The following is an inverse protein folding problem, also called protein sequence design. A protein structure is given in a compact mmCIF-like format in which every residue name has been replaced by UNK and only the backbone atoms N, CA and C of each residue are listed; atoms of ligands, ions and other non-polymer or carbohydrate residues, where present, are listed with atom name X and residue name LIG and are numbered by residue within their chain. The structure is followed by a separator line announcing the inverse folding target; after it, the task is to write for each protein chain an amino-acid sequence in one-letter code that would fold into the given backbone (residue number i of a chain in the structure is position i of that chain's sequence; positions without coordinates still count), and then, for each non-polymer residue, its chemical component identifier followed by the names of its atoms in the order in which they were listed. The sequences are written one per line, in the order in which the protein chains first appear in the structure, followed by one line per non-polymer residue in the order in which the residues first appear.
data_IF_768681609032
#
_entry.id   IF_768681609032
#
_cell.length_a   1.000
_cell.length_b   1.000
_cell.length_c   1.000
_cell.angle_alpha   90.00
_cell.angle_beta   90.00
_cell.angle_gamma   90.00
#
_symmetry.space_group_name_H-M   'P 1'
#
loop_
_entity.id
_entity.type
_entity.pdbx_description
1 polymer ?
#
# COMPACT_ATOMS: atom_id res chain seq x y z
N UNK A 1 -9.19 -3.07 -16.58
CA UNK A 1 -7.24 -2.62 -16.60
C UNK A 1 -6.47 -3.83 -16.90
N UNK A 2 -5.22 -3.99 -16.88
CA UNK A 2 -4.99 -5.58 -16.96
C UNK A 2 -3.89 -5.08 -15.71
N UNK A 3 -3.80 -5.74 -14.50
CA UNK A 3 -2.55 -5.24 -13.69
C UNK A 3 -0.78 -6.39 -14.12
N UNK A 4 -0.15 -5.31 -14.22
CA UNK A 4 1.33 -6.13 -14.24
C UNK A 4 1.87 -6.06 -12.73
N UNK A 5 2.39 -7.56 -12.32
CA UNK A 5 2.46 -7.71 -10.79
C UNK A 5 4.34 -7.79 -10.89
N UNK A 6 4.67 -7.91 -11.76
CA UNK A 6 5.95 -7.91 -12.00
C UNK A 6 6.89 -6.20 -12.20
N UNK A 7 6.09 -4.98 -11.98
CA UNK A 7 6.20 -4.36 -11.66
C UNK A 7 7.05 -3.29 -10.48
N UNK A 8 8.23 -3.67 -10.58
CA UNK A 8 9.51 -2.86 -9.14
C UNK A 8 8.43 -2.52 -7.87
N UNK A 9 8.10 -1.33 -8.59
CA UNK A 9 7.68 -0.43 -7.68
C UNK A 9 6.09 -1.35 -6.62
N UNK A 10 5.78 -2.22 -7.17
CA UNK A 10 4.71 -3.24 -6.02
C UNK A 10 5.45 -3.80 -4.88
N UNK A 11 6.80 -4.04 -4.91
CA UNK A 11 7.54 -4.34 -3.59
C UNK A 11 7.73 -6.06 -3.69
N UNK A 12 7.11 -6.65 -4.90
CA UNK A 12 7.24 -8.06 -4.46
C UNK A 12 6.17 -8.79 -3.81
N UNK A 13 5.15 -7.83 -3.00
CA UNK A 13 4.08 -8.51 -2.34
C UNK A 13 3.25 -9.18 -3.02
N UNK A 14 3.18 -9.52 -4.01
CA UNK A 14 2.14 -10.28 -5.16
C UNK A 14 2.59 -11.84 -5.25
N UNK A 15 3.92 -12.02 -4.81
CA UNK A 15 4.89 -13.12 -4.82
C UNK A 15 4.80 -13.81 -3.26
N UNK A 16 4.83 -13.48 -2.27
CA UNK A 16 4.59 -14.14 -0.89
C UNK A 16 3.52 -14.61 -0.98
N UNK A 17 3.33 -15.56 0.42
CA UNK A 17 2.58 -16.15 1.33
C UNK A 17 1.17 -15.42 1.29
N UNK A 18 1.29 -13.99 1.34
CA UNK A 18 -0.27 -13.17 1.02
C UNK A 18 -0.74 -12.83 -0.37
N UNK A 19 0.60 -13.03 -1.41
CA UNK A 19 0.26 -12.45 -2.47
C UNK A 19 -1.17 -12.70 -2.78
N UNK A 20 -1.83 -13.47 -2.57
CA UNK A 20 -3.52 -13.81 -3.31
C UNK A 20 -4.45 -13.05 -2.81
N UNK A 21 -4.06 -12.52 -1.19
CA UNK A 21 -4.65 -11.40 -0.39
C UNK A 21 -4.73 -9.87 -1.10
N UNK A 22 -3.18 -9.98 -1.28
CA UNK A 22 -2.63 -8.73 -2.32
C UNK A 22 -3.01 -8.37 -2.75
N UNK A 23 -3.32 -9.27 -4.31
CA UNK A 23 -3.71 -9.64 -5.43
C UNK A 23 -5.12 -8.98 -5.32
N UNK A 24 -6.00 -9.25 -5.03
CA UNK A 24 -7.06 -9.43 -4.34
C UNK A 24 -7.54 -8.27 -3.93
N UNK A 25 -6.96 -7.44 -3.11
CA UNK A 25 -6.89 -6.13 -2.38
C UNK A 25 -6.69 -4.82 -3.67
N UNK A 26 -5.64 -5.32 -4.09
CA UNK A 26 -5.03 -4.20 -4.90
C UNK A 26 -5.85 -4.18 -6.02
N UNK A 27 -6.14 -5.24 -6.80
CA UNK A 27 -7.01 -5.60 -8.00
C UNK A 27 -8.68 -4.81 -7.83
N UNK A 28 -9.26 -4.86 -6.30
CA UNK A 28 -10.04 -4.02 -6.19
C UNK A 28 -10.09 -2.71 -5.96
N UNK A 29 -8.98 -2.10 -5.47
CA UNK A 29 -8.85 -0.93 -5.46
C UNK A 29 -8.30 0.26 -6.66
N UNK A 30 -7.66 -0.49 -7.24
CA UNK A 30 -7.53 -0.33 -8.71
C UNK A 30 -8.69 -0.51 -9.49
N UNK A 31 -9.79 -1.03 -9.62
CA UNK A 31 -10.79 -0.89 -10.16
C UNK A 31 -12.59 -0.27 -9.99
N UNK A 32 -11.96 0.36 -8.34
CA UNK A 32 -13.01 0.30 -7.44
C UNK A 32 -13.19 2.05 -8.08
N UNK A 33 -14.54 2.51 -8.28
CA UNK A 33 -14.87 3.69 -9.10
C UNK A 33 -15.71 4.62 -7.44
N UNK A 34 -15.76 4.08 -6.66
CA UNK A 34 -16.44 4.30 -5.33
C UNK A 34 -14.87 6.00 -4.81
N UNK A 35 -15.93 7.37 -4.40
CA UNK A 35 -15.08 8.22 -3.29
C UNK A 35 -15.52 8.44 -2.69
N UNK A 36 -14.33 8.06 -1.41
CA UNK A 36 -12.71 7.67 -1.97
C UNK A 36 -12.66 6.62 -2.34
N UNK A 37 -11.45 5.90 -3.58
CA UNK A 37 -11.28 4.97 -4.32
C UNK A 37 -11.44 3.36 -3.11
N UNK A 38 -11.91 2.65 -3.17
CA UNK A 38 -11.38 1.59 -2.22
C UNK A 38 -12.31 1.17 -1.29
N UNK A 39 -13.25 1.99 -0.76
CA UNK A 39 -14.35 2.06 0.29
C UNK A 39 -14.76 0.44 0.07
N UNK A 40 -14.90 0.47 -1.10
CA UNK A 40 -15.72 -0.94 -1.24
C UNK A 40 -15.05 -2.29 -1.09
N UNK A 41 -13.79 -1.87 -0.64
CA UNK A 41 -12.27 -2.76 -0.75
C UNK A 41 -12.12 -3.14 0.73
N UNK A 42 -12.45 -2.85 1.71
CA UNK A 42 -11.52 -2.57 2.64
C UNK A 42 -11.66 -3.92 3.28
N UNK A 43 -12.99 -4.72 3.29
CA UNK A 43 -13.08 -6.13 3.55
C UNK A 43 -11.50 -6.97 3.12
N UNK A 44 -11.30 -7.10 1.60
CA UNK A 44 -9.96 -7.46 0.91
C UNK A 44 -8.61 -6.54 2.18
N UNK A 45 -8.32 -5.80 2.22
CA UNK A 45 -7.61 -4.71 3.02
C UNK A 45 -7.83 -5.37 4.47
N UNK A 46 -8.50 -6.10 5.32
CA UNK A 46 -8.28 -6.55 6.17
C UNK A 46 -8.25 -7.75 6.14
N UNK A 47 -8.23 -8.23 5.02
CA UNK A 47 -8.07 -10.47 4.93
C UNK A 47 -6.35 -10.44 4.46
N UNK A 48 -6.08 -9.19 3.99
CA UNK A 48 -4.39 -9.14 3.70
C UNK A 48 -4.20 -8.73 4.44
N UNK A 49 -4.55 -7.68 5.95
CA UNK A 49 -3.57 -7.73 6.94
C UNK A 49 -3.52 -8.74 7.91
N UNK A 50 -4.62 -9.38 8.08
CA UNK A 50 -4.46 -10.49 8.64
C UNK A 50 -3.54 -11.47 8.16
N UNK A 51 -3.38 -12.11 7.11
CA UNK A 51 -2.39 -12.53 6.68
C UNK A 51 -1.43 -11.98 6.74
N UNK A 52 -0.94 -11.11 7.07
CA UNK A 52 0.46 -10.64 7.16
C UNK A 52 0.87 -10.45 8.44
N UNK A 53 -0.05 -11.00 9.65
CA UNK A 53 0.20 -11.00 11.06
C UNK A 53 -0.04 -12.17 11.22
N UNK A 54 -0.56 -13.22 10.32
CA UNK A 54 0.04 -14.73 10.73
C UNK A 54 1.69 -15.02 10.43
N UNK A 55 1.94 -14.30 9.61
CA UNK A 55 3.58 -14.63 8.58
C UNK A 55 4.31 -13.28 9.28
N UNK A 56 4.64 -13.46 10.70
CA UNK A 56 5.77 -12.16 10.95
C UNK A 56 6.85 -12.49 10.79
N UNK A 57 7.13 -13.22 10.21
CA UNK A 57 8.61 -13.84 10.02
C UNK A 57 9.06 -13.72 8.70
N UNK A 58 8.27 -13.29 7.59
CA UNK A 58 8.83 -12.72 6.78
C UNK A 58 8.25 -11.07 6.67
N UNK A 59 6.67 -10.58 7.44
CA UNK A 59 6.80 -9.34 7.39
C UNK A 59 6.73 -8.47 8.29
N UNK A 60 7.64 -8.86 9.03
CA UNK A 60 7.72 -7.94 10.32
C UNK A 60 8.69 -7.14 10.18
N UNK A 61 9.51 -6.92 9.56
CA UNK A 61 10.71 -6.22 9.72
C UNK A 61 10.38 -5.08 8.85
N UNK A 62 9.02 -5.36 7.62
CA UNK A 62 8.32 -4.20 6.65
C UNK A 62 7.17 -3.50 7.59
N UNK A 63 7.10 -4.29 8.71
CA UNK A 63 5.80 -3.61 9.33
C UNK A 63 6.35 -2.84 10.47
N UNK A 64 7.71 -2.80 10.59
CA UNK A 64 8.28 -2.07 11.59
C UNK A 64 8.78 -0.85 11.59
N UNK A 65 8.54 -0.54 11.06
CA UNK A 65 8.91 1.08 10.35
C UNK A 65 8.07 2.18 11.62
N UNK A 66 9.07 2.70 12.32
CA UNK A 66 8.66 3.31 13.41
C UNK A 66 7.28 4.38 13.32
N UNK A 67 7.19 4.40 11.92
CA UNK A 67 5.42 5.08 12.23
C UNK A 67 4.28 4.41 11.95
N UNK A 68 4.38 3.18 11.95
CA UNK A 68 3.49 2.27 12.42
C UNK A 68 3.11 2.30 14.05
N UNK A 69 4.60 1.84 14.57
CA UNK A 69 4.04 2.42 16.49
C UNK A 69 2.97 3.02 16.82
N UNK A 70 3.17 4.70 16.35
CA UNK A 70 2.38 5.90 16.81
C UNK A 70 0.96 5.76 15.65
N UNK A 71 1.10 4.60 14.36
CA UNK A 71 -0.66 4.45 14.07
C UNK A 71 -1.43 3.43 15.06
N UNK A 72 -0.48 2.81 15.60
CA UNK A 72 -1.22 1.65 16.12
C UNK A 72 -1.58 1.55 17.87
N UNK A 73 -0.72 2.82 18.68
CA UNK A 73 -1.18 3.78 19.82
C UNK A 73 -2.41 4.40 19.50
N UNK A 74 -2.36 4.93 18.66
CA UNK A 74 -3.68 5.89 18.59
C UNK A 74 -5.23 5.31 18.19
N UNK A 75 -5.11 3.81 17.68
CA UNK A 75 -6.02 3.38 17.14
C UNK A 75 -6.91 2.00 17.96
N UNK A 76 -6.12 1.97 19.09
CA UNK A 76 -6.62 1.67 20.21
C UNK A 76 -6.65 -0.06 20.08
N UNK A 77 -6.03 -1.00 19.85
CA UNK A 77 -5.85 -2.34 19.82
C UNK A 77 -5.83 -2.79 18.35
N UNK A 78 -5.31 -3.07 17.66
CA UNK A 78 -5.22 -4.19 16.63
C UNK A 78 -5.38 -3.56 14.77
N UNK A 79 -4.36 -3.09 14.45
CA UNK A 79 -3.95 -3.65 12.70
C UNK A 79 -4.75 -2.96 12.13
N UNK A 80 -4.47 -2.00 11.14
CA UNK A 80 -4.74 -1.84 9.75
C UNK A 80 -4.68 -0.22 9.42
N UNK A 81 -3.75 0.13 8.08
CA UNK A 81 -4.06 1.44 7.81
C UNK A 81 -3.36 1.73 6.83
N UNK A 82 -3.41 0.79 5.42
CA UNK A 82 -3.07 1.44 3.82
C UNK A 82 -3.14 3.14 4.04
N UNK A 83 -2.47 4.26 4.27
CA UNK A 83 -2.59 5.07 4.24
C UNK A 83 -2.03 5.44 2.71
N UNK A 84 -2.57 5.10 1.86
CA UNK A 84 -2.36 6.19 0.65
C UNK A 84 -1.82 7.49 0.60
N UNK A 85 -0.38 7.86 0.75
CA UNK A 85 0.05 9.17 0.07
C UNK A 85 0.13 9.03 -1.23
N UNK A 86 -0.84 9.35 -1.98
CA UNK A 86 -0.94 9.87 -3.74
C UNK A 86 -0.24 11.13 -3.33
N UNK A 87 1.11 11.48 -3.76
CA UNK A 87 1.99 12.34 -3.62
C UNK A 87 1.48 12.87 -5.00
N UNK A 88 0.27 13.45 -5.59
CA UNK A 88 0.06 13.49 -6.68
C UNK A 88 0.16 15.62 -6.67
N UNK A 89 1.00 15.72 -7.38
CA UNK A 89 1.41 17.06 -8.42
C UNK A 89 2.12 18.27 -7.36
N UNK A 90 2.73 18.55 -7.89
CA UNK A 90 3.23 19.84 -9.23
C UNK A 90 4.67 19.90 -8.99
N UNK A 91 4.84 20.37 -10.42
CA UNK A 91 6.30 20.39 -11.38
C UNK A 91 6.61 21.80 -11.08
N UNK A 92 7.82 21.58 -11.37
CA UNK A 92 9.12 22.38 -12.66
C UNK A 92 10.24 22.07 -13.51
N UNK A 93 10.36 22.38 -14.49
CA UNK A 93 11.24 21.76 -15.33
C UNK A 93 12.43 22.58 -14.59
N UNK A 94 13.29 22.78 -14.59
CA UNK A 94 14.61 23.60 -14.22
C UNK A 94 15.09 24.07 -15.55
N UNK A 95 14.30 24.98 -16.08
CA UNK A 95 15.05 26.10 -16.83
C UNK A 95 16.07 26.75 -16.81
N UNK A 96 17.26 26.74 -17.29
CA UNK A 96 18.26 27.13 -17.87
C UNK A 96 18.98 28.24 -16.65
N UNK A 97 20.30 27.87 -16.30
CA UNK A 97 20.95 28.95 -15.93
C UNK A 97 22.35 28.94 -16.77
N UNK A 98 23.33 29.95 -16.76
CA UNK A 98 24.29 30.35 -17.39
C UNK A 98 24.30 30.19 -18.95
N UNK A 99 24.81 31.77 -19.82
CA UNK A 99 26.06 32.60 -19.30
C UNK A 99 25.83 33.60 -20.19
N UNK A 100 25.79 35.26 -20.41
CA UNK A 100 26.74 36.01 -20.65
C UNK A 100 27.63 36.21 -20.02
#
# INVERSE_FOLDING_TARGET
GKLNWDCPCLGGMAYGPCGEQFKKSFSCFVFSETEPKGKDCIESFIEMQACFLEHPEVYAEELKDEEWDEAQEASGATGAGAGAALDDDSGTPEAASATA
#
